data_IF_002484887324
#
_entry.id   IF_002484887324
#
_cell.length_a   1.000
_cell.length_b   1.000
_cell.length_c   1.000
_cell.angle_alpha   90.00
_cell.angle_beta   90.00
_cell.angle_gamma   90.00
#
_symmetry.space_group_name_H-M   'P 1'
#
loop_
_entity.id
_entity.type
_entity.pdbx_description
1 polymer ?
#
# COMPACT_ATOMS: atom_id res chain seq x y z
N UNK A 1 10.98 7.53 16.46
CA UNK A 1 11.39 7.12 14.86
C UNK A 1 12.82 6.48 15.19
N UNK A 2 13.88 7.01 15.88
CA UNK A 2 15.24 6.90 15.82
C UNK A 2 15.62 4.95 16.18
N UNK A 3 14.72 4.17 16.94
CA UNK A 3 14.53 3.00 17.09
C UNK A 3 14.45 2.60 15.96
N UNK A 4 13.13 2.65 15.74
CA UNK A 4 12.38 2.22 14.74
C UNK A 4 13.31 1.97 14.18
N UNK A 5 13.73 2.95 13.21
CA UNK A 5 15.08 2.83 11.70
C UNK A 5 16.18 2.01 12.08
N UNK A 6 16.70 2.15 13.00
CA UNK A 6 17.75 1.01 13.52
C UNK A 6 17.69 0.20 13.37
N UNK A 7 16.31 -0.71 14.25
CA UNK A 7 15.56 -2.10 13.94
C UNK A 7 15.70 -2.64 12.05
N UNK A 8 15.28 -1.43 11.50
CA UNK A 8 15.08 -1.37 10.15
C UNK A 8 16.04 -2.01 9.52
N UNK A 9 16.93 -0.97 9.86
CA UNK A 9 18.84 -1.15 9.66
C UNK A 9 19.65 -2.32 9.97
N UNK A 10 19.42 -2.81 11.05
CA UNK A 10 19.69 -3.97 11.37
C UNK A 10 19.14 -5.39 10.43
N UNK A 11 17.88 -5.33 10.00
CA UNK A 11 17.41 -6.13 9.53
C UNK A 11 17.53 -6.08 8.41
N UNK A 12 18.15 -5.08 7.22
CA UNK A 12 18.71 -4.79 6.26
C UNK A 12 19.69 -5.02 6.07
N UNK A 13 20.66 -4.92 6.69
CA UNK A 13 22.08 -5.68 6.98
C UNK A 13 22.19 -7.25 7.14
N UNK A 14 21.38 -7.64 8.08
CA UNK A 14 21.33 -9.04 8.23
C UNK A 14 20.56 -9.89 6.73
N UNK A 15 19.58 -9.57 6.45
CA UNK A 15 19.15 -10.06 4.88
C UNK A 15 20.17 -10.40 3.53
N UNK A 16 21.31 -9.91 3.81
CA UNK A 16 22.26 -9.63 2.57
C UNK A 16 21.78 -9.52 1.43
N UNK A 17 20.78 -8.75 1.70
CA UNK A 17 20.17 -8.05 0.22
C UNK A 17 21.37 -7.75 -0.33
N UNK A 18 21.42 -8.07 -1.38
CA UNK A 18 22.26 -7.45 -2.90
C UNK A 18 21.93 -6.13 -2.98
N UNK A 19 23.33 -5.32 -3.50
CA UNK A 19 22.83 -3.91 -3.96
C UNK A 19 21.92 -3.51 -5.17
N UNK A 20 21.94 -5.20 -6.33
CA UNK A 20 21.16 -5.75 -7.07
C UNK A 20 19.23 -5.27 -6.19
N UNK A 21 19.47 -5.70 -5.62
CA UNK A 21 17.94 -6.07 -5.00
C UNK A 21 17.31 -4.97 -3.98
N UNK A 22 18.40 -4.09 -3.50
CA UNK A 22 17.93 -3.03 -3.01
C UNK A 22 19.20 -1.89 -4.02
N UNK A 23 17.89 -1.00 -4.92
CA UNK A 23 18.43 -0.22 -5.00
C UNK A 23 19.57 0.74 -4.40
N UNK A 24 20.84 0.97 -5.46
CA UNK A 24 21.81 1.57 -4.81
C UNK A 24 22.50 2.85 -4.12
N UNK A 25 20.94 3.64 -5.03
CA UNK A 25 20.52 4.84 -3.89
C UNK A 25 19.87 4.84 -2.65
N UNK A 26 18.83 3.46 -2.54
CA UNK A 26 18.14 3.56 -1.28
C UNK A 26 19.16 2.97 -0.18
N UNK A 27 20.32 1.65 -0.24
CA UNK A 27 21.44 1.48 0.47
C UNK A 27 22.33 2.84 1.13
N UNK A 28 22.51 3.86 -0.17
CA UNK A 28 23.54 5.17 0.27
C UNK A 28 22.49 6.30 1.01
N UNK A 29 21.20 6.09 0.99
CA UNK A 29 20.62 7.06 2.04
C UNK A 29 20.17 6.56 3.14
N UNK A 30 20.24 5.19 3.29
CA UNK A 30 19.68 4.52 4.55
C UNK A 30 21.51 4.56 5.53
N UNK A 31 22.11 4.25 4.89
CA UNK A 31 23.96 4.48 5.41
C UNK A 31 23.92 5.66 5.98
N UNK A 32 23.49 6.51 4.79
CA UNK A 32 23.94 8.55 5.48
C UNK A 32 23.02 8.49 6.40
N UNK A 33 21.95 8.47 6.68
CA UNK A 33 20.69 8.64 7.72
C UNK A 33 21.20 7.56 9.00
N UNK A 34 21.98 6.50 9.30
CA UNK A 34 22.42 5.92 10.01
C UNK A 34 23.69 6.71 10.82
N UNK A 35 24.71 7.15 10.24
CA UNK A 35 25.69 7.82 10.43
C UNK A 35 25.11 9.40 10.96
N UNK A 36 24.08 10.07 10.62
CA UNK A 36 23.64 11.73 10.15
C UNK A 36 22.46 11.51 10.33
N UNK A 37 21.65 11.10 11.39
CA UNK A 37 20.77 11.08 11.70
C UNK A 37 19.86 12.22 11.96
N UNK A 38 18.94 12.14 10.56
CA UNK A 38 17.49 13.25 10.52
C UNK A 38 16.57 12.69 10.74
N UNK A 39 15.45 13.33 11.83
CA UNK A 39 14.44 12.48 12.04
C UNK A 39 13.37 12.42 10.68
N UNK A 40 12.91 13.74 10.21
CA UNK A 40 12.32 13.95 8.98
C UNK A 40 12.55 13.12 7.57
N UNK A 41 13.81 13.16 7.38
CA UNK A 41 14.16 12.76 6.00
C UNK A 41 13.89 10.98 6.42
N UNK A 42 14.11 10.58 7.77
CA UNK A 42 13.98 9.05 8.04
C UNK A 42 12.21 9.21 7.91
N UNK A 43 11.33 9.53 8.37
CA UNK A 43 10.73 9.30 8.14
C UNK A 43 9.70 9.57 6.66
N UNK A 44 10.56 9.99 5.77
CA UNK A 44 10.35 10.48 4.30
C UNK A 44 10.85 9.07 3.66
N UNK A 45 11.90 8.63 4.20
CA UNK A 45 12.48 7.71 3.91
C UNK A 45 11.85 6.42 3.84
N UNK A 46 11.27 6.20 4.75
CA UNK A 46 10.62 5.04 5.41
C UNK A 46 9.07 4.93 4.61
N UNK A 47 8.48 5.98 4.84
CA UNK A 47 6.79 6.14 4.07
C UNK A 47 6.63 6.01 2.89
N UNK A 48 8.11 6.35 2.03
CA UNK A 48 8.56 6.05 0.46
C UNK A 48 8.17 4.69 0.39
N UNK A 49 9.02 4.05 1.45
CA UNK A 49 9.43 1.92 0.83
C UNK A 49 8.44 1.57 2.01
N UNK A 50 7.68 1.84 2.94
CA UNK A 50 6.58 1.14 3.60
C UNK A 50 6.17 0.22 2.68
N UNK A 51 5.32 -0.09 1.63
CA UNK A 51 5.29 -1.03 0.54
C UNK A 51 6.09 -1.76 0.56
N UNK A 52 7.30 -1.96 0.42
CA UNK A 52 8.66 -2.56 -0.32
C UNK A 52 8.96 -3.42 1.28
N UNK A 53 9.11 -2.41 2.19
CA UNK A 53 9.68 -3.10 3.79
C UNK A 53 9.14 -3.99 4.16
N UNK A 54 7.15 -3.98 3.82
CA UNK A 54 6.24 -4.95 4.88
C UNK A 54 6.50 -6.05 3.59
N UNK A 55 6.29 -6.09 2.49
CA UNK A 55 6.43 -7.21 1.56
C UNK A 55 7.28 -8.01 1.41
N UNK A 56 8.70 -7.20 1.68
CA UNK A 56 9.57 -7.72 1.72
C UNK A 56 9.81 -8.65 3.41
N UNK A 57 9.22 -8.77 3.97
CA UNK A 57 8.89 -8.87 5.19
C UNK A 57 10.60 -8.00 6.44
N UNK A 58 10.93 -7.26 6.12
CA UNK A 58 12.02 -6.41 6.31
C UNK A 58 11.35 -6.08 8.39
N UNK A 59 9.79 -5.64 7.79
CA UNK A 59 8.93 -4.82 8.83
C UNK A 59 7.55 -5.57 9.07
N UNK A 60 6.87 -5.81 9.38
CA UNK A 60 5.72 -6.66 9.62
C UNK A 60 4.84 -4.50 10.27
N UNK A 61 2.95 -5.20 9.81
CA UNK A 61 2.68 -3.77 10.34
C UNK A 61 2.13 -3.83 11.77
N UNK A 62 2.58 -5.13 12.25
CA UNK A 62 2.46 -5.51 13.74
C UNK A 62 4.04 -4.60 14.45
N UNK A 63 4.95 -4.43 13.76
CA UNK A 63 5.96 -3.99 13.94
C UNK A 63 5.92 -2.37 14.07
N UNK A 64 5.08 -1.86 13.31
CA UNK A 64 4.74 -0.53 12.58
C UNK A 64 4.04 0.30 14.22
N UNK A 65 3.06 -0.45 14.34
CA UNK A 65 1.68 -0.52 15.81
C UNK A 65 2.49 -0.45 17.24
N UNK A 66 3.93 -1.25 17.06
CA UNK A 66 4.60 -1.50 18.41
C UNK A 66 5.57 0.01 18.30
N UNK A 67 6.08 0.22 17.02
CA UNK A 67 7.15 1.30 17.24
C UNK A 67 6.78 3.03 17.37
N UNK A 68 5.46 3.14 16.47
CA UNK A 68 4.95 4.69 16.83
C UNK A 68 3.38 4.42 17.25
N UNK A 69 3.28 5.70 18.00
CA UNK A 69 1.85 5.74 18.17
C UNK A 69 0.83 6.60 17.16
N UNK A 70 -0.14 6.20 17.06
CA UNK A 70 -1.35 6.65 16.07
C UNK A 70 -0.81 7.93 15.70
N UNK A 71 -0.68 9.18 16.56
CA UNK A 71 -0.66 10.78 16.56
C UNK A 71 0.31 11.04 15.49
N UNK A 72 2.07 10.15 15.51
CA UNK A 72 3.22 10.28 14.55
C UNK A 72 2.77 9.79 13.44
N UNK A 73 1.57 8.45 13.38
CA UNK A 73 1.41 8.00 11.84
C UNK A 73 0.84 8.56 11.54
N UNK A 74 -0.41 9.58 12.09
CA UNK A 74 -1.32 9.98 11.50
C UNK A 74 -0.67 11.43 11.13
N UNK A 75 0.40 11.95 11.13
CA UNK A 75 0.58 13.42 10.73
C UNK A 75 1.92 12.98 9.56
N UNK A 76 1.73 11.54 9.13
CA UNK A 76 2.46 11.43 7.89
C UNK A 76 1.02 10.57 6.92
N UNK A 77 0.24 10.61 7.32
CA UNK A 77 -0.84 10.28 6.28
C UNK A 77 -0.94 8.41 6.33
N UNK A 78 -0.06 8.07 7.50
CA UNK A 78 -0.81 6.51 7.75
C UNK A 78 -1.73 6.37 8.67
N UNK A 79 -2.82 5.41 8.95
CA UNK A 79 -3.70 5.50 8.86
C UNK A 79 -4.02 3.68 9.80
N UNK A 80 -3.92 3.65 11.13
CA UNK A 80 -4.19 2.11 12.00
C UNK A 80 -6.29 2.02 11.75
N UNK A 81 -6.34 3.07 12.11
CA UNK A 81 -7.79 3.13 12.45
C UNK A 81 -8.82 4.24 11.95
N UNK A 82 -9.97 4.68 12.24
CA UNK A 82 -10.70 5.50 12.17
C UNK A 82 -11.55 5.37 10.95
N UNK A 83 -11.92 6.89 10.25
CA UNK A 83 -12.48 7.21 9.15
C UNK A 83 -12.26 7.93 8.59
N UNK A 84 -11.35 8.02 7.40
CA UNK A 84 -10.47 9.51 7.00
C UNK A 84 -10.96 10.03 5.89
N UNK A 85 -10.87 11.21 5.10
CA UNK A 85 -11.05 11.44 4.10
C UNK A 85 -9.71 12.34 4.06
N UNK A 86 -9.21 11.70 2.43
CA UNK A 86 -7.77 12.19 1.70
C UNK A 86 -8.11 12.84 0.41
N UNK A 87 -7.65 14.00 0.03
CA UNK A 87 -7.46 14.55 -1.36
C UNK A 87 -6.29 14.96 -1.82
N UNK A 88 -6.00 14.86 -3.06
CA UNK A 88 -4.47 15.30 -3.59
C UNK A 88 -3.58 14.68 -2.53
N UNK A 89 -3.40 13.49 -2.24
CA UNK A 89 -1.94 12.83 -0.97
C UNK A 89 -1.97 11.47 -1.90
N UNK A 90 -0.79 11.23 -0.84
CA UNK A 90 -0.68 10.00 -0.49
C UNK A 90 -0.88 9.53 1.22
N UNK A 91 -1.83 8.41 1.12
CA UNK A 91 -1.76 7.41 2.25
C UNK A 91 -1.28 5.98 2.36
N UNK A 92 -1.48 5.61 3.59
CA UNK A 92 -1.20 4.22 3.77
C UNK A 92 -1.92 3.54 4.67
N UNK A 93 -2.81 2.92 4.43
CA UNK A 93 -4.20 2.31 5.77
C UNK A 93 -3.29 0.87 6.51
N UNK A 94 -3.07 0.65 7.86
CA UNK A 94 -3.18 -0.32 8.31
C UNK A 94 -4.07 -0.39 9.35
N UNK A 95 -4.34 -1.92 9.74
CA UNK A 95 -5.71 -2.16 10.56
C UNK A 95 -6.48 -2.39 9.61
N UNK A 96 -7.49 -1.73 10.65
CA UNK A 96 -8.66 -1.09 10.19
C UNK A 96 -9.13 -0.02 9.84
N UNK A 97 -8.42 0.56 9.11
CA UNK A 97 -8.73 1.76 8.75
C UNK A 97 -9.26 2.09 7.47
N UNK A 98 -10.32 2.81 7.57
CA UNK A 98 -11.01 3.32 6.57
C UNK A 98 -10.83 4.52 6.13
N UNK A 99 -10.29 4.46 4.56
CA UNK A 99 -10.20 5.58 4.15
C UNK A 99 -10.81 6.13 3.11
N UNK A 100 -11.62 7.21 2.23
CA UNK A 100 -12.10 7.72 1.24
C UNK A 100 -11.10 8.73 0.50
N UNK A 101 -10.76 8.51 -0.69
CA UNK A 101 -9.65 9.32 -1.43
C UNK A 101 -10.32 9.82 -3.12
N UNK A 102 -10.15 11.14 -3.17
CA UNK A 102 -10.24 11.74 -4.14
C UNK A 102 -9.00 12.82 -4.37
N UNK A 103 -9.31 13.30 -5.75
CA UNK A 103 -8.24 13.99 -5.88
C UNK A 103 -6.93 13.71 -6.27
N UNK A 104 -6.81 12.79 -7.64
CA UNK A 104 -5.52 11.85 -7.81
C UNK A 104 -4.69 11.34 -6.39
N UNK A 105 -5.40 11.22 -5.37
CA UNK A 105 -4.93 10.33 -4.51
C UNK A 105 -4.44 8.98 -4.51
N UNK A 106 -2.97 8.80 -3.88
CA UNK A 106 -2.47 7.49 -3.80
C UNK A 106 -2.80 6.70 -2.44
N UNK A 107 -3.26 5.19 -2.44
CA UNK A 107 -3.94 5.20 -1.45
C UNK A 107 -3.37 3.64 -1.20
N UNK A 108 -2.33 3.36 -0.25
CA UNK A 108 -2.09 1.75 0.02
C UNK A 108 -2.65 1.12 1.52
N UNK A 109 -2.51 -0.49 0.77
CA UNK A 109 -3.66 -0.59 2.47
C UNK A 109 -3.17 -2.60 2.67
N UNK A 110 -3.20 -2.52 3.71
CA UNK A 110 -2.53 -3.51 4.40
C UNK A 110 -3.73 -4.16 5.59
N UNK A 111 -2.90 -5.26 5.65
CA UNK A 111 -4.50 -5.87 7.16
C UNK A 111 -5.65 -5.97 6.34
N UNK A 112 -6.47 -5.38 6.99
CA UNK A 112 -8.36 -5.29 6.85
C UNK A 112 -8.44 -3.67 6.72
N UNK A 113 -7.42 -2.95 5.75
CA UNK A 113 -7.62 -1.43 5.99
C UNK A 113 -8.55 -1.34 4.60
N UNK A 114 -9.72 -0.72 4.54
CA UNK A 114 -10.92 -0.25 3.49
C UNK A 114 -10.21 0.91 3.04
N UNK A 115 -11.02 0.90 1.39
CA UNK A 115 -10.63 2.40 0.71
C UNK A 115 -12.00 2.23 -0.19
N UNK A 116 -12.19 3.81 -0.10
CA UNK A 116 -13.33 3.75 -1.50
C UNK A 116 -12.03 5.13 -2.27
N UNK A 117 -12.39 4.99 -3.36
CA UNK A 117 -11.65 5.85 -3.92
C UNK A 117 -11.89 6.45 -5.67
N UNK A 118 -12.16 7.64 -5.65
CA UNK A 118 -12.88 8.46 -6.86
C UNK A 118 -11.60 9.31 -7.69
N UNK A 119 -12.05 9.80 -8.49
CA UNK A 119 -11.80 10.87 -9.09
C UNK A 119 -10.37 11.02 -9.81
N UNK A 120 -9.86 9.76 -10.49
CA UNK A 120 -8.61 9.56 -11.01
C UNK A 120 -7.73 8.83 -9.68
N UNK A 121 -7.77 8.67 -8.74
CA UNK A 121 -7.31 8.04 -7.75
C UNK A 121 -6.72 6.65 -8.30
N UNK A 122 -5.63 6.55 -6.95
CA UNK A 122 -4.77 4.74 -7.56
C UNK A 122 -4.78 4.01 -6.16
N UNK A 123 -5.18 2.81 -6.10
CA UNK A 123 -5.74 2.06 -4.83
C UNK A 123 -4.25 0.80 -4.93
N UNK A 124 -3.54 0.52 -4.10
CA UNK A 124 -2.75 -0.79 -3.93
C UNK A 124 -3.70 -1.39 -2.65
N UNK A 125 -4.16 -2.70 -2.75
CA UNK A 125 -4.38 -3.68 -1.45
C UNK A 125 -3.62 -5.52 -1.78
N UNK A 126 -3.25 -5.09 -0.05
CA UNK A 126 -2.16 -6.74 0.48
C UNK A 126 -3.12 -7.01 1.28
N UNK A 127 -2.45 -8.39 1.32
CA UNK A 127 -3.25 -8.84 2.60
C UNK A 127 -4.55 -9.04 2.47
N UNK A 128 -4.94 -9.00 3.35
CA UNK A 128 -7.11 -9.13 3.53
C UNK A 128 -7.27 -7.74 3.12
N UNK A 129 -6.48 -7.29 2.81
CA UNK A 129 -7.27 -5.14 2.64
C UNK A 129 -8.39 -5.60 1.55
N UNK A 130 -9.02 -4.39 1.68
CA UNK A 130 -10.43 -4.42 0.69
C UNK A 130 -10.59 -3.48 0.15
N UNK A 131 -10.69 -2.91 -0.91
CA UNK A 131 -10.91 -1.52 -1.67
C UNK A 131 -12.39 -1.33 -2.84
N UNK A 132 -12.67 -0.36 -3.05
CA UNK A 132 -13.20 -0.30 -4.13
C UNK A 132 -13.09 1.23 -5.22
N UNK A 133 -12.91 1.19 -5.78
CA UNK A 133 -12.19 2.20 -7.48
C UNK A 133 -13.46 2.35 -8.20
N UNK A 134 -13.86 3.77 -8.28
CA UNK A 134 -14.71 4.41 -9.45
C UNK A 134 -14.03 5.27 -10.43
N UNK A 135 -14.02 4.99 -11.74
CA UNK A 135 -13.32 5.75 -12.98
C UNK A 135 -11.82 6.16 -11.93
N UNK A 136 -11.33 4.46 -11.68
CA UNK A 136 -9.83 4.87 -10.65
C UNK A 136 -8.98 3.72 -11.11
N UNK A 137 -7.80 3.42 -11.05
CA UNK A 137 -6.72 2.49 -10.91
C UNK A 137 -6.71 2.17 -10.01
N UNK A 138 -6.69 0.36 -10.00
CA UNK A 138 -6.43 -0.27 -8.77
C UNK A 138 -5.52 -1.33 -9.02
N UNK A 139 -4.73 -1.50 -7.74
CA UNK A 139 -4.07 -3.07 -8.03
C UNK A 139 -3.91 -3.93 -6.58
N UNK A 140 -4.57 -5.28 -6.62
CA UNK A 140 -5.30 -6.09 -5.81
C UNK A 140 -4.24 -7.36 -5.64
N UNK A 141 -3.54 -7.68 -4.35
CA UNK A 141 -2.46 -8.84 -4.33
C UNK A 141 -3.09 -9.52 -2.90
N UNK A 142 -2.28 -11.27 -3.49
CA UNK A 142 -2.42 -11.59 -2.33
C UNK A 142 -4.28 -12.31 -1.88
N UNK A 143 -4.80 -11.60 -0.57
CA UNK A 143 -6.15 -12.33 -0.76
C UNK A 143 -6.99 -10.78 -0.46
N UNK A 144 -6.41 -9.52 -1.31
CA UNK A 144 -6.96 -8.28 -1.61
C UNK A 144 -8.27 -9.04 -2.15
N UNK A 145 -9.23 -7.99 -1.55
CA UNK A 145 -10.70 -7.98 -2.13
C UNK A 145 -11.09 -6.40 -2.65
N UNK A 146 -11.28 -6.82 -4.37
CA UNK A 146 -11.50 -5.40 -4.65
C UNK A 146 -12.96 -5.38 -5.50
N UNK A 147 -13.96 -4.03 -5.58
CA UNK A 147 -14.84 -3.72 -6.60
C UNK A 147 -14.33 -2.81 -7.56
N UNK A 148 -14.66 -2.84 -8.68
CA UNK A 148 -14.63 -1.75 -9.80
C UNK A 148 -15.24 -1.68 -10.62
N UNK A 149 -15.73 -0.32 -10.42
CA UNK A 149 -16.68 -0.09 -11.15
C UNK A 149 -16.64 1.47 -12.10
N UNK A 150 -17.32 1.52 -13.16
CA UNK A 150 -17.13 2.76 -13.69
C UNK A 150 -16.05 2.36 -14.88
N UNK A 151 -15.43 3.49 -15.65
CA UNK A 151 -14.40 2.89 -16.39
C UNK A 151 -12.96 2.85 -15.27
N UNK A 152 -13.08 2.04 -14.46
CA UNK A 152 -12.17 1.84 -13.69
C UNK A 152 -10.99 0.60 -14.29
N UNK A 153 -10.04 0.61 -14.16
CA UNK A 153 -8.92 -0.26 -14.22
C UNK A 153 -8.59 -0.98 -13.22
N UNK A 154 -8.35 -2.60 -13.34
CA UNK A 154 -7.82 -3.10 -12.10
C UNK A 154 -6.79 -4.42 -12.68
N UNK A 155 -5.79 -4.26 -11.99
CA UNK A 155 -5.19 -5.43 -12.01
C UNK A 155 -4.86 -6.40 -10.70
N UNK A 156 -5.24 -7.86 -11.02
CA UNK A 156 -5.46 -8.78 -9.61
C UNK A 156 -4.11 -9.69 -9.76
N UNK A 157 -3.72 -9.87 -8.48
CA UNK A 157 -2.51 -10.85 -8.80
C UNK A 157 -2.48 -12.07 -7.16
N UNK A 158 -2.09 -12.84 -7.28
CA UNK A 158 -1.97 -14.02 -6.31
C UNK A 158 -3.58 -14.59 -6.15
N UNK A 159 -4.04 -14.45 -4.88
CA UNK A 159 -5.55 -14.78 -4.59
C UNK A 159 -6.13 -13.55 -4.68
N UNK A 160 -5.76 -12.50 -5.03
CA UNK A 160 -7.37 -11.80 -5.29
C UNK A 160 -8.70 -11.66 -5.70
N UNK A 161 -9.46 -11.29 -5.13
CA UNK A 161 -10.63 -11.57 -5.65
C UNK A 161 -11.50 -9.79 -6.12
N UNK A 162 -11.44 -10.02 -7.26
CA UNK A 162 -12.66 -8.43 -7.90
C UNK A 162 -13.61 -9.18 -8.43
N UNK A 163 -14.58 -8.08 -8.34
CA UNK A 163 -15.81 -8.04 -8.81
C UNK A 163 -15.90 -6.58 -9.95
N UNK A 164 -16.03 -6.96 -10.83
CA UNK A 164 -15.85 -5.88 -12.08
C UNK A 164 -17.21 -5.26 -12.18
N UNK A 165 -17.76 -3.92 -12.70
CA UNK A 165 -19.07 -3.38 -12.53
C UNK A 165 -19.31 -2.27 -13.98
N UNK A 166 -20.27 -2.27 -14.86
CA UNK A 166 -20.44 -0.86 -15.29
C UNK A 166 -19.32 -0.43 -15.94
N UNK A 167 -18.66 -1.51 -16.91
CA UNK A 167 -17.35 -0.91 -17.74
C UNK A 167 -16.01 -0.55 -17.44
N UNK A 168 -15.92 -1.65 -16.11
CA UNK A 168 -14.88 -1.59 -15.52
C UNK A 168 -13.93 -2.92 -16.25
N UNK A 169 -12.63 -2.79 -16.81
CA UNK A 169 -11.76 -3.83 -17.14
C UNK A 169 -10.74 -3.98 -16.04
N UNK A 170 -10.72 -5.67 -15.74
CA UNK A 170 -9.92 -6.63 -14.71
C UNK A 170 -8.78 -7.42 -15.59
N UNK A 171 -7.79 -7.26 -15.42
CA UNK A 171 -6.84 -8.27 -15.76
C UNK A 171 -6.54 -9.04 -14.32
N UNK A 172 -6.83 -10.28 -14.13
CA UNK A 172 -6.57 -11.27 -13.43
C UNK A 172 -5.37 -12.03 -13.66
N UNK A 173 -4.10 -12.12 -13.29
CA UNK A 173 -2.94 -13.13 -13.16
C UNK A 173 -2.66 -14.15 -11.67
N UNK A 174 -2.50 -15.42 -12.59
CA UNK A 174 -1.90 -16.35 -11.53
C UNK A 174 -3.75 -17.17 -10.84
N UNK A 175 -3.76 -17.19 -9.27
CA UNK A 175 -4.77 -18.00 -8.92
C UNK A 175 -6.11 -16.55 -8.64
N UNK A 176 -5.91 -15.36 -9.15
CA UNK A 176 -6.75 -13.94 -8.60
C UNK A 176 -7.93 -14.94 -9.58
N UNK A 177 -9.09 -14.29 -9.06
CA UNK A 177 -10.71 -14.76 -9.27
C UNK A 177 -11.68 -13.39 -9.24
N UNK A 178 -12.80 -13.51 -9.72
CA UNK A 178 -13.49 -12.68 -10.34
C UNK A 178 -14.53 -12.85 -11.09
N UNK A 179 -15.92 -12.00 -10.56
CA UNK A 179 -16.72 -11.75 -11.22
C UNK A 179 -17.13 -11.05 -11.86
N UNK A 180 -17.29 -10.92 -13.25
CA UNK A 180 -18.14 -9.41 -13.89
C UNK A 180 -19.50 -9.19 -14.47
N UNK A 181 -19.82 -8.15 -14.52
CA UNK A 181 -21.37 -7.77 -14.23
C UNK A 181 -21.55 -7.20 -15.19
N UNK A 182 -22.77 -6.65 -15.34
CA UNK A 182 -23.18 -5.71 -16.96
C UNK A 182 -22.05 -4.81 -17.25
N UNK A 183 -21.44 -5.17 -18.73
CA UNK A 183 -20.55 -4.30 -19.67
C UNK A 183 -19.04 -4.52 -18.66
N UNK A 184 -18.98 -4.73 -17.72
CA UNK A 184 -17.33 -4.88 -17.49
C UNK A 184 -16.93 -6.26 -18.60
N UNK A 185 -15.70 -6.11 -19.06
CA UNK A 185 -14.50 -6.77 -18.77
C UNK A 185 -13.59 -7.43 -18.38
N UNK A 186 -13.14 -8.70 -18.26
CA UNK A 186 -11.95 -9.47 -17.86
C UNK A 186 -11.64 -10.12 -18.49
N UNK A 187 -9.97 -10.32 -17.98
CA UNK A 187 -9.00 -11.37 -18.75
C UNK A 187 -8.22 -11.82 -17.62
N UNK A 188 -7.85 -12.74 -18.02
CA UNK A 188 -7.01 -13.71 -17.24
C UNK A 188 -5.64 -14.11 -17.79
N UNK A 189 -4.54 -13.49 -17.32
CA UNK A 189 -3.26 -13.95 -17.62
C UNK A 189 -2.16 -15.49 -17.28
#
# INVERSE_FOLDING_TARGET
MKKAFNTIYKRLLKLKLDENILCSTFWRKIIDLHNNYDENACWKLLTNNFEWLINSGVASTSDIKKWFNETELNSHNIYITGTIHITDKKAIGLGDAKITADGHSKVILFDYAHCEAFDSSFVKGFQNSTFRVKECIGEAFDKCKCIADYQSKVEAWGNATVEAKDYAFVIKHENATGLVSSRAFSIIQ
#
